data_IF_265279470835
#
_entry.id   IF_265279470835
#
_cell.length_a   1.000
_cell.length_b   1.000
_cell.length_c   1.000
_cell.angle_alpha   90.00
_cell.angle_beta   90.00
_cell.angle_gamma   90.00
#
_symmetry.space_group_name_H-M   'P 1'
#
loop_
_entity.id
_entity.type
_entity.pdbx_description
1 polymer ?
#
# COMPACT_ATOMS: atom_id res chain seq x y z
N UNK A 1 31.04 4.18 27.68
CA UNK A 1 30.59 2.54 28.24
C UNK A 1 29.18 2.29 27.19
N UNK A 2 29.51 2.33 26.45
CA UNK A 2 28.26 1.46 25.33
C UNK A 2 27.61 0.38 25.99
N UNK A 3 26.22 0.66 26.11
CA UNK A 3 25.38 -0.60 26.86
C UNK A 3 25.59 -1.59 25.47
N UNK A 4 26.37 -2.76 25.67
CA UNK A 4 26.18 -4.05 24.93
C UNK A 4 24.90 -4.76 25.25
N UNK A 5 23.48 -4.41 24.29
CA UNK A 5 22.35 -5.12 24.38
C UNK A 5 22.85 -6.38 23.94
N UNK A 6 22.97 -7.61 24.45
CA UNK A 6 22.82 -9.25 24.15
C UNK A 6 21.62 -9.44 23.20
N UNK A 7 22.47 -9.97 22.27
CA UNK A 7 21.11 -10.38 21.46
C UNK A 7 20.20 -11.24 21.95
N UNK A 8 18.81 -10.57 22.03
CA UNK A 8 17.97 -11.55 22.57
C UNK A 8 17.57 -12.84 21.89
N UNK A 9 17.69 -14.36 22.10
CA UNK A 9 17.40 -15.21 21.72
C UNK A 9 15.94 -15.44 20.86
N UNK A 10 15.68 -15.64 19.91
CA UNK A 10 14.46 -15.63 19.23
C UNK A 10 13.23 -16.32 20.06
N UNK A 11 13.52 -17.24 21.19
CA UNK A 11 12.08 -17.47 22.05
C UNK A 11 12.08 -16.67 23.18
N UNK A 12 12.91 -16.01 23.66
CA UNK A 12 13.03 -14.24 24.48
C UNK A 12 12.29 -13.46 23.67
N UNK A 13 12.43 -13.18 22.09
CA UNK A 13 11.73 -11.99 21.55
C UNK A 13 10.23 -12.65 21.32
N UNK A 14 10.09 -14.21 21.05
CA UNK A 14 8.80 -14.35 21.06
C UNK A 14 8.01 -13.84 22.48
N UNK A 15 8.52 -14.86 23.35
CA UNK A 15 8.22 -14.84 24.75
C UNK A 15 7.31 -12.91 24.78
N UNK A 16 8.58 -12.46 24.73
CA UNK A 16 8.12 -10.86 25.14
C UNK A 16 6.86 -10.30 23.98
N UNK A 17 6.86 -10.69 22.59
CA UNK A 17 5.68 -10.69 21.87
C UNK A 17 4.40 -11.13 22.06
N UNK A 18 4.39 -12.69 22.45
CA UNK A 18 3.18 -13.09 22.80
C UNK A 18 2.67 -12.30 24.17
N UNK A 19 3.30 -11.67 25.01
CA UNK A 19 3.14 -11.18 26.23
C UNK A 19 2.82 -9.55 25.72
N UNK A 20 2.80 -9.36 24.81
CA UNK A 20 2.29 -8.27 24.35
C UNK A 20 1.05 -8.00 23.36
N UNK A 21 1.07 -9.01 22.50
CA UNK A 21 -0.02 -9.15 21.80
C UNK A 21 -1.45 -10.20 22.92
N UNK A 22 -1.11 -10.51 24.29
CA UNK A 22 -2.17 -11.42 24.84
C UNK A 22 -3.09 -10.76 25.09
N UNK A 23 -4.55 -10.08 24.40
CA UNK A 23 -5.59 -10.55 24.58
C UNK A 23 -6.04 -11.99 24.44
N UNK A 24 -5.87 -12.96 25.55
CA UNK A 24 -6.30 -14.26 25.57
C UNK A 24 -7.54 -14.91 24.99
N UNK A 25 -6.70 -16.26 24.28
CA UNK A 25 -7.11 -17.56 25.15
C UNK A 25 -6.91 -18.06 24.29
N UNK A 26 -6.53 -19.58 24.71
CA UNK A 26 -6.15 -20.17 26.34
C UNK A 26 -6.16 -21.81 26.02
N UNK A 27 -4.71 -22.21 25.94
CA UNK A 27 -4.34 -23.44 25.82
C UNK A 27 -3.87 -24.07 27.02
N UNK A 28 -4.73 -25.18 27.94
CA UNK A 28 -4.33 -26.12 28.79
C UNK A 28 -5.35 -27.27 29.32
N UNK A 29 -4.83 -28.27 28.67
CA UNK A 29 -4.93 -29.63 28.64
C UNK A 29 -4.25 -30.53 29.55
N UNK A 30 -4.01 -30.62 30.88
CA UNK A 30 -3.16 -31.66 31.54
C UNK A 30 -3.36 -33.17 30.57
N UNK A 31 -2.30 -33.72 29.68
CA UNK A 31 -2.25 -35.16 29.55
C UNK A 31 -0.64 -35.78 29.37
N UNK A 32 -0.49 -36.70 30.48
CA UNK A 32 0.17 -37.79 30.32
C UNK A 32 0.29 -38.37 29.80
N UNK A 33 0.87 -39.05 28.11
CA UNK A 33 1.97 -39.93 27.96
C UNK A 33 3.09 -39.85 26.54
N UNK A 34 3.86 -40.67 27.13
CA UNK A 34 5.41 -40.92 26.66
C UNK A 34 5.04 -41.08 24.94
N UNK A 35 5.52 -40.22 24.41
CA UNK A 35 5.33 -40.02 22.81
C UNK A 35 7.04 -38.31 22.83
N UNK A 36 7.97 -38.20 22.17
CA UNK A 36 8.34 -36.83 22.04
C UNK A 36 7.29 -35.73 21.80
N UNK A 37 7.64 -34.88 22.98
CA UNK A 37 6.10 -33.81 22.67
C UNK A 37 6.18 -33.59 21.10
N UNK A 38 4.74 -33.31 20.50
CA UNK A 38 4.26 -32.26 19.51
C UNK A 38 5.38 -31.26 19.74
N UNK A 39 6.30 -31.02 18.85
CA UNK A 39 6.70 -29.62 18.86
C UNK A 39 5.70 -28.57 18.55
N UNK A 40 5.48 -27.57 19.87
CA UNK A 40 4.13 -26.92 19.96
C UNK A 40 4.19 -26.06 18.92
N UNK A 41 3.15 -25.42 17.81
CA UNK A 41 3.57 -24.60 16.59
C UNK A 41 4.93 -23.44 16.72
N UNK A 42 4.66 -22.70 18.31
CA UNK A 42 5.72 -21.88 18.48
C UNK A 42 6.77 -22.41 18.33
N UNK A 43 7.30 -24.15 18.90
CA UNK A 43 8.54 -24.25 18.82
C UNK A 43 9.00 -24.38 17.41
N UNK A 44 8.12 -25.01 16.41
CA UNK A 44 8.27 -25.09 15.08
C UNK A 44 8.55 -23.60 14.36
N UNK A 45 8.39 -22.53 14.46
CA UNK A 45 8.29 -21.15 14.17
C UNK A 45 9.35 -20.60 15.31
N UNK A 46 10.02 -20.89 16.26
CA UNK A 46 11.15 -20.33 16.45
C UNK A 46 12.89 -21.34 16.11
N UNK A 47 12.10 -22.48 15.43
CA UNK A 47 13.22 -22.99 14.74
C UNK A 47 13.36 -22.71 13.02
N UNK A 48 12.53 -21.68 12.54
CA UNK A 48 12.18 -21.14 11.25
C UNK A 48 11.67 -21.79 9.82
N UNK A 49 10.50 -22.54 10.88
CA UNK A 49 9.60 -23.42 9.89
C UNK A 49 8.21 -22.04 9.74
N UNK A 50 8.02 -22.30 8.84
CA UNK A 50 6.50 -22.13 8.23
C UNK A 50 5.36 -22.69 8.82
N UNK A 51 4.34 -22.12 9.48
CA UNK A 51 2.78 -23.14 10.31
C UNK A 51 1.85 -22.90 9.30
N UNK A 52 0.92 -23.56 9.12
CA UNK A 52 -0.11 -23.37 8.41
C UNK A 52 -1.24 -23.77 9.32
N UNK A 53 -2.10 -23.22 9.64
CA UNK A 53 -3.36 -23.86 10.71
C UNK A 53 -5.05 -23.70 9.94
N UNK A 54 -5.11 -24.90 9.52
CA UNK A 54 -6.33 -25.07 8.97
C UNK A 54 -7.66 -24.46 9.74
N UNK A 55 -9.22 -24.99 8.96
CA UNK A 55 -10.21 -24.01 9.77
C UNK A 55 -10.86 -25.41 10.71
N UNK A 56 -9.98 -25.95 10.73
CA UNK A 56 -10.28 -27.43 11.61
C UNK A 56 -9.46 -27.88 12.62
N UNK A 57 -8.82 -26.76 12.76
CA UNK A 57 -7.49 -26.82 13.61
C UNK A 57 -6.44 -28.11 13.21
N UNK A 58 -6.41 -28.47 12.34
CA UNK A 58 -5.47 -29.46 11.77
C UNK A 58 -3.76 -28.74 11.32
N UNK A 59 -3.19 -28.73 12.27
CA UNK A 59 -1.90 -27.81 11.48
C UNK A 59 -0.74 -28.81 10.74
N UNK A 60 -0.07 -27.84 9.78
CA UNK A 60 1.05 -28.49 8.71
C UNK A 60 2.25 -27.67 8.87
N UNK A 61 3.48 -28.33 9.81
CA UNK A 61 5.04 -27.41 9.69
C UNK A 61 5.62 -27.96 8.12
N UNK A 62 5.97 -26.95 7.40
CA UNK A 62 6.57 -26.71 6.51
C UNK A 62 8.27 -25.88 6.84
N UNK A 63 9.24 -27.14 6.77
CA UNK A 63 10.61 -26.92 6.57
C UNK A 63 10.73 -25.85 5.25
N UNK A 64 11.20 -24.71 6.04
CA UNK A 64 11.92 -23.93 4.88
C UNK A 64 12.93 -24.39 3.88
N UNK A 65 13.58 -25.05 4.96
CA UNK A 65 15.26 -26.42 4.02
C UNK A 65 14.98 -26.84 3.30
N UNK A 66 13.65 -27.72 3.00
CA UNK A 66 13.15 -28.71 2.26
C UNK A 66 12.42 -28.87 1.12
N UNK A 67 11.79 -27.28 1.16
CA UNK A 67 11.45 -26.57 -0.55
C UNK A 67 11.72 -25.18 -1.16
N UNK A 68 11.55 -24.91 -1.98
CA UNK A 68 12.01 -23.58 -3.01
C UNK A 68 10.36 -22.70 -2.37
N UNK A 69 9.61 -22.65 -2.18
CA UNK A 69 8.34 -22.59 -1.79
C UNK A 69 7.49 -22.76 -0.46
N UNK A 70 8.02 -22.57 0.81
CA UNK A 70 7.31 -22.46 1.85
C UNK A 70 6.23 -22.15 2.25
N UNK A 71 6.25 -21.05 2.09
CA UNK A 71 4.80 -19.90 2.02
C UNK A 71 3.62 -20.47 0.84
N UNK A 72 3.77 -21.14 -0.28
CA UNK A 72 2.91 -21.25 -1.41
C UNK A 72 2.47 -22.73 -0.79
N UNK A 73 3.57 -23.55 -0.51
CA UNK A 73 3.22 -25.18 -0.26
C UNK A 73 2.26 -24.85 1.37
N UNK A 74 2.62 -24.15 1.92
CA UNK A 74 1.88 -23.70 3.74
C UNK A 74 0.23 -23.36 3.34
N UNK A 75 -0.02 -22.71 2.24
CA UNK A 75 -1.10 -21.74 1.83
C UNK A 75 -2.19 -23.30 0.90
N UNK A 76 -1.47 -23.81 0.30
CA UNK A 76 -1.71 -24.91 -0.59
C UNK A 76 -2.60 -26.29 0.64
N UNK A 77 -1.50 -26.23 1.76
CA UNK A 77 -2.25 -27.39 2.72
C UNK A 77 -3.63 -26.81 3.29
N UNK A 78 -3.58 -25.48 3.05
CA UNK A 78 -5.16 -24.99 3.98
C UNK A 78 -6.35 -24.55 2.90
N UNK A 79 -5.84 -24.64 1.64
CA UNK A 79 -6.48 -24.26 0.15
C UNK A 79 -7.86 -25.04 0.48
N UNK A 80 -8.25 -25.98 0.83
CA UNK A 80 -9.42 -26.50 0.58
C UNK A 80 -10.57 -25.68 1.71
N UNK A 81 -10.24 -26.32 3.15
CA UNK A 81 -10.38 -25.77 4.28
C UNK A 81 -10.34 -23.97 5.01
N UNK A 82 -9.68 -23.49 3.92
CA UNK A 82 -8.82 -21.99 4.87
C UNK A 82 -8.63 -22.17 5.62
N UNK A 83 -7.51 -20.88 6.07
CA UNK A 83 -6.80 -20.87 7.39
C UNK A 83 -5.74 -19.87 7.51
N UNK A 84 -4.96 -20.34 8.46
CA UNK A 84 -3.95 -19.35 8.46
C UNK A 84 -2.37 -19.99 8.54
N UNK A 85 -1.67 -19.06 7.57
CA UNK A 85 -0.39 -19.30 7.60
C UNK A 85 0.62 -18.46 8.46
N UNK A 86 1.33 -18.85 9.33
CA UNK A 86 2.15 -18.02 10.22
C UNK A 86 3.82 -18.38 9.82
N UNK A 87 4.35 -17.09 9.51
CA UNK A 87 5.61 -17.05 9.17
C UNK A 87 6.41 -16.79 10.45
N UNK A 88 7.60 -17.80 10.63
CA UNK A 88 8.98 -17.48 11.51
C UNK A 88 9.36 -15.93 11.53
N UNK A 89 9.78 -15.97 12.92
CA UNK A 89 10.88 -14.55 12.94
C UNK A 89 12.50 -15.29 11.99
N UNK A 90 12.65 -13.97 11.28
CA UNK A 90 13.51 -14.41 10.19
C UNK A 90 13.54 -14.36 9.06
N UNK A 91 13.77 -14.95 7.73
CA UNK A 91 13.66 -14.99 6.73
C UNK A 91 13.53 -15.87 6.18
N UNK A 92 12.05 -15.98 5.22
CA UNK A 92 11.97 -17.16 4.53
C UNK A 92 11.85 -16.60 2.73
N UNK A 93 12.65 -16.98 2.44
CA UNK A 93 12.85 -17.27 0.88
C UNK A 93 11.68 -18.14 0.17
N UNK A 94 10.99 -17.32 -1.01
CA UNK A 94 10.47 -17.86 -1.80
C UNK A 94 10.37 -17.89 -3.34
N UNK A 95 10.56 -18.56 -4.42
CA UNK A 95 11.60 -18.95 -5.32
C UNK A 95 10.40 -17.62 -6.74
N UNK A 96 9.17 -18.32 -6.42
CA UNK A 96 7.83 -17.80 -6.89
C UNK A 96 7.00 -16.73 -6.11
N UNK A 97 6.11 -16.51 -7.02
CA UNK A 97 5.17 -15.53 -6.32
C UNK A 97 4.40 -15.82 -5.58
N UNK A 98 3.76 -15.81 -4.57
CA UNK A 98 2.88 -16.52 -3.03
C UNK A 98 1.55 -15.87 -3.91
N UNK A 99 0.70 -17.25 -3.75
CA UNK A 99 -1.03 -17.01 -4.75
C UNK A 99 -2.08 -17.41 -3.49
N UNK A 100 -2.70 -16.50 -2.53
CA UNK A 100 -3.04 -16.77 -1.34
C UNK A 100 -4.26 -17.84 -2.19
N UNK A 101 -4.84 -18.72 -1.54
CA UNK A 101 -6.69 -18.83 -1.70
C UNK A 101 -7.52 -17.94 -1.19
N UNK A 102 -8.67 -18.33 -1.66
CA UNK A 102 -9.84 -17.81 -0.51
C UNK A 102 -9.66 -18.40 1.16
N UNK A 103 -10.10 -17.40 2.29
CA UNK A 103 -10.39 -17.76 3.18
C UNK A 103 -8.85 -18.29 3.99
N UNK A 104 -8.07 -17.11 3.23
CA UNK A 104 -6.56 -17.91 3.85
C UNK A 104 -6.26 -16.14 4.75
N UNK A 105 -4.85 -16.41 5.22
CA UNK A 105 -4.19 -15.56 5.20
C UNK A 105 -2.74 -15.80 5.71
N UNK A 106 -1.96 -14.46 5.79
CA UNK A 106 -0.41 -14.64 6.06
C UNK A 106 -0.34 -13.74 7.06
N UNK A 107 0.36 -14.32 8.28
CA UNK A 107 0.78 -13.91 9.65
C UNK A 107 2.39 -13.65 9.65
N UNK A 108 2.63 -12.78 10.01
CA UNK A 108 4.06 -12.86 10.71
C UNK A 108 4.10 -11.90 12.15
N UNK A 109 5.12 -11.89 12.54
CA UNK A 109 5.52 -11.21 14.20
C UNK A 109 5.62 -10.07 14.47
N UNK A 110 5.78 -9.15 13.14
CA UNK A 110 6.15 -7.53 12.87
C UNK A 110 6.81 -7.41 12.25
N UNK A 111 6.96 -6.52 11.07
CA UNK A 111 7.65 -5.85 10.23
C UNK A 111 9.03 -5.85 10.56
N UNK A 112 9.99 -6.25 9.84
CA UNK A 112 11.33 -6.53 9.79
C UNK A 112 11.52 -7.75 11.11
N UNK A 113 10.57 -8.28 11.14
CA UNK A 113 10.82 -9.72 12.33
C UNK A 113 10.77 -10.58 11.19
N UNK A 114 9.34 -10.93 11.11
CA UNK A 114 8.99 -11.79 10.03
C UNK A 114 9.28 -11.49 8.64
N UNK A 115 10.01 -11.67 7.90
CA UNK A 115 10.93 -11.15 6.33
C UNK A 115 10.05 -12.60 5.48
N UNK A 116 9.08 -12.10 4.49
CA UNK A 116 8.82 -13.01 3.75
C UNK A 116 9.99 -12.15 2.11
N UNK A 117 10.82 -12.88 1.64
CA UNK A 117 11.40 -12.13 0.38
C UNK A 117 11.28 -13.43 -1.01
N UNK A 118 11.20 -12.58 -2.19
CA UNK A 118 10.76 -13.05 -3.35
C UNK A 118 11.99 -12.62 -4.16
N UNK A 119 13.11 -13.60 -3.31
CA UNK A 119 14.67 -13.19 -4.55
C UNK A 119 14.91 -13.54 -6.11
N UNK A 120 13.78 -13.79 -6.67
CA UNK A 120 13.78 -14.18 -8.08
C UNK A 120 13.69 -13.05 -8.95
N UNK A 121 14.23 -12.80 -9.69
CA UNK A 121 13.70 -11.40 -10.23
C UNK A 121 12.70 -11.16 -11.01
N UNK A 122 12.81 -9.97 -11.63
CA UNK A 122 11.55 -9.81 -12.18
C UNK A 122 9.76 -10.78 -11.63
N UNK A 123 9.91 -11.30 -10.44
CA UNK A 123 8.81 -12.09 -10.05
C UNK A 123 8.44 -11.44 -9.05
N UNK A 124 6.74 -10.88 -9.17
CA UNK A 124 6.01 -10.71 -8.70
C UNK A 124 6.48 -10.85 -6.67
N UNK A 125 5.42 -10.31 -5.93
CA UNK A 125 5.29 -10.55 -4.45
C UNK A 125 4.14 -11.75 -4.33
N UNK A 126 3.27 -10.92 -3.83
CA UNK A 126 1.48 -11.62 -3.75
C UNK A 126 1.30 -11.35 -4.77
N UNK A 127 0.45 -12.13 -5.64
CA UNK A 127 -0.31 -11.89 -7.34
C UNK A 127 -1.32 -12.89 -6.54
N UNK A 128 -2.77 -11.99 -7.15
CA UNK A 128 -3.88 -12.31 -7.12
C UNK A 128 -4.08 -12.36 -8.73
N UNK A 129 -4.26 -14.12 -8.90
CA UNK A 129 -4.43 -14.04 -10.43
C UNK A 129 -5.44 -15.46 -11.19
N UNK A 130 -5.64 -16.12 -9.56
CA UNK A 130 -6.32 -17.25 -9.57
C UNK A 130 -7.97 -17.29 -9.95
N UNK A 131 -8.50 -18.47 -10.67
CA UNK A 131 -9.80 -18.60 -10.87
C UNK A 131 -10.13 -19.85 -10.28
N UNK A 132 -11.28 -19.79 -9.23
CA UNK A 132 -12.05 -18.50 -8.84
C UNK A 132 -11.11 -17.16 -8.23
N UNK A 133 -11.45 -15.97 -8.33
CA UNK A 133 -10.55 -15.05 -8.10
C UNK A 133 -10.31 -15.10 -6.38
N UNK A 134 -9.44 -14.46 -5.57
CA UNK A 134 -9.55 -14.96 -4.05
C UNK A 134 -10.06 -13.89 -3.14
N UNK A 135 -10.35 -14.49 -2.60
CA UNK A 135 -11.50 -13.19 -1.38
C UNK A 135 -11.34 -13.92 0.14
N UNK A 136 -11.40 -12.70 0.65
CA UNK A 136 -11.51 -12.61 2.18
C UNK A 136 -9.86 -13.36 2.60
N UNK A 137 -9.08 -12.41 2.15
CA UNK A 137 -7.58 -12.57 2.46
C UNK A 137 -7.04 -11.63 3.22
N UNK A 138 -6.06 -12.13 4.24
CA UNK A 138 -5.33 -11.06 5.27
C UNK A 138 -4.13 -11.62 5.09
N UNK A 139 -3.33 -10.20 5.27
CA UNK A 139 -1.73 -10.23 5.06
C UNK A 139 -1.65 -9.35 6.25
N UNK A 140 -0.60 -9.79 7.47
CA UNK A 140 -0.55 -8.77 8.42
C UNK A 140 0.87 -9.31 9.02
N UNK A 141 1.25 -8.07 9.55
CA UNK A 141 2.81 -8.34 10.60
C UNK A 141 4.00 -8.66 9.52
N UNK A 142 4.34 -8.77 8.65
CA UNK A 142 5.55 -9.34 7.97
C UNK A 142 5.96 -7.81 7.06
N UNK A 143 7.46 -8.18 6.84
CA UNK A 143 8.02 -7.44 5.80
C UNK A 143 7.90 -8.04 4.33
N UNK A 144 7.20 -7.87 3.42
CA UNK A 144 7.41 -8.30 2.09
C UNK A 144 8.83 -7.85 1.51
N UNK A 145 10.07 -8.47 0.92
CA UNK A 145 11.27 -7.96 0.82
C UNK A 145 11.31 -8.73 -0.73
N UNK A 146 11.76 -7.54 -1.86
CA UNK A 146 11.89 -7.59 -2.99
C UNK A 146 13.15 -8.34 -2.80
N UNK A 147 13.33 -8.85 -4.50
CA UNK A 147 15.13 -9.07 -4.82
C UNK A 147 16.47 -8.40 -4.88
N UNK A 148 16.11 -6.70 -4.03
CA UNK A 148 17.01 -5.70 -4.50
C UNK A 148 16.51 -5.12 -5.17
N UNK A 149 17.17 -3.41 -4.24
CA UNK A 149 17.09 -2.57 -4.76
C UNK A 149 18.14 -2.17 -6.38
N UNK A 150 18.97 -2.99 -6.40
CA UNK A 150 19.36 -2.69 -8.18
C UNK A 150 18.95 -4.36 -8.89
N UNK A 151 18.02 -4.86 -8.70
CA UNK A 151 17.35 -6.18 -9.03
C UNK A 151 16.12 -6.03 -9.58
N UNK A 152 15.78 -6.37 -10.89
CA UNK A 152 14.56 -6.65 -11.44
C UNK A 152 13.43 -7.06 -10.60
N UNK A 153 12.79 -7.02 -10.79
CA UNK A 153 11.45 -6.94 -10.04
C UNK A 153 10.03 -7.18 -10.53
N UNK A 154 9.07 -7.98 -10.41
CA UNK A 154 7.54 -7.60 -10.79
C UNK A 154 7.14 -6.18 -9.64
N UNK A 155 5.75 -6.59 -9.20
CA UNK A 155 5.30 -5.93 -8.34
C UNK A 155 4.94 -6.71 -6.92
N UNK A 156 5.20 -5.57 -5.73
CA UNK A 156 4.69 -6.57 -4.68
C UNK A 156 3.78 -7.06 -4.10
N UNK A 157 2.80 -6.49 -4.57
CA UNK A 157 1.09 -7.00 -4.07
C UNK A 157 0.59 -6.67 -5.61
N UNK A 158 -0.04 -7.35 -6.33
CA UNK A 158 -0.35 -7.67 -7.65
C UNK A 158 -2.03 -8.33 -7.60
N UNK A 159 -3.32 -7.34 -8.27
CA UNK A 159 -4.21 -7.53 -8.44
C UNK A 159 -4.35 -7.77 -10.03
N UNK A 160 -3.97 -8.85 -10.62
CA UNK A 160 -3.76 -9.23 -12.14
C UNK A 160 -5.33 -9.22 -12.51
N UNK A 161 -5.41 -9.17 -13.76
CA UNK A 161 -6.21 -9.40 -14.81
C UNK A 161 -5.99 -11.20 -14.99
N UNK A 162 -7.31 -11.32 -15.31
CA UNK A 162 -6.91 -13.33 -15.66
C UNK A 162 -7.91 -13.38 -16.77
N UNK A 163 -8.95 -12.30 -17.04
CA UNK A 163 -10.47 -12.43 -17.97
C UNK A 163 -11.09 -13.24 -17.09
N UNK A 164 -11.43 -13.37 -15.75
CA UNK A 164 -12.19 -13.87 -15.39
C UNK A 164 -13.69 -12.62 -15.13
N UNK A 165 -14.64 -13.87 -14.78
CA UNK A 165 -15.81 -13.05 -14.86
C UNK A 165 -15.91 -11.64 -13.42
N UNK A 166 -16.69 -10.89 -13.62
CA UNK A 166 -16.33 -9.46 -13.08
C UNK A 166 -17.06 -9.77 -11.21
N UNK A 167 -18.19 -10.54 -11.49
CA UNK A 167 -18.61 -11.35 -10.66
C UNK A 167 -17.76 -12.13 -9.60
N UNK A 168 -16.55 -12.56 -9.85
CA UNK A 168 -15.59 -13.30 -9.11
C UNK A 168 -14.25 -12.42 -8.31
N UNK A 169 -14.67 -11.35 -8.93
CA UNK A 169 -13.92 -9.74 -8.30
C UNK A 169 -13.49 -10.02 -6.98
N UNK A 170 -12.02 -9.78 -6.78
CA UNK A 170 -11.45 -9.81 -5.31
C UNK A 170 -11.97 -9.17 -4.32
N UNK A 171 -12.46 -9.78 -3.68
CA UNK A 171 -13.11 -9.28 -2.48
C UNK A 171 -12.98 -9.50 -0.64
N UNK A 172 -12.88 -8.64 0.28
CA UNK A 172 -12.73 -8.86 1.47
C UNK A 172 -11.42 -8.52 1.97
N UNK A 173 -10.67 -8.13 1.47
CA UNK A 173 -9.29 -8.18 1.50
C UNK A 173 -8.94 -7.28 3.01
N UNK A 174 -8.19 -7.85 4.21
CA UNK A 174 -7.64 -7.27 5.00
C UNK A 174 -5.94 -7.04 4.91
N UNK A 175 -5.27 -5.67 4.68
CA UNK A 175 -3.84 -5.80 4.78
C UNK A 175 -3.56 -5.33 5.96
N UNK A 176 -3.10 -5.68 6.80
CA UNK A 176 -2.41 -5.17 9.14
C UNK A 176 -1.59 -4.14 8.64
N UNK A 177 -0.78 -4.47 8.97
CA UNK A 177 0.83 -3.56 9.03
C UNK A 177 1.73 -4.56 8.04
N UNK A 178 2.06 -3.92 6.79
CA UNK A 178 3.34 -5.04 5.84
C UNK A 178 3.72 -3.70 5.46
N UNK A 179 5.50 -4.05 5.51
CA UNK A 179 6.57 -3.55 4.93
C UNK A 179 6.75 -3.46 3.69
N UNK A 180 6.77 -3.06 2.56
CA UNK A 180 7.72 -3.69 0.98
C UNK A 180 9.12 -2.83 1.24
N UNK A 181 10.03 -3.91 0.86
CA UNK A 181 11.17 -3.45 0.73
C UNK A 181 11.51 -3.84 -0.77
N UNK A 182 12.52 -2.59 -1.19
CA UNK A 182 13.36 -2.92 -2.35
C UNK A 182 12.64 -3.54 -3.71
N UNK A 183 10.89 -3.18 -3.86
CA UNK A 183 10.89 -3.74 -5.14
C UNK A 183 10.68 -2.52 -6.18
N UNK A 184 10.79 -2.85 -7.45
CA UNK A 184 11.20 -1.87 -8.66
C UNK A 184 10.83 -1.48 -10.03
N UNK A 185 9.20 -2.66 -10.13
CA UNK A 185 8.01 -2.28 -10.72
C UNK A 185 6.61 -2.10 -10.06
N UNK A 186 7.08 -0.91 -9.35
CA UNK A 186 5.59 -0.65 -8.18
C UNK A 186 5.37 -1.47 -7.06
N UNK A 187 4.93 -1.13 -6.11
CA UNK A 187 4.86 -2.16 -4.37
C UNK A 187 3.18 -2.73 -4.52
N UNK A 188 2.04 -1.57 -5.32
CA UNK A 188 0.52 -2.71 -5.05
C UNK A 188 -0.07 -1.87 -6.32
N UNK A 189 -0.81 -3.06 -7.44
CA UNK A 189 -1.04 -2.57 -8.32
C UNK A 189 -2.08 -3.57 -8.61
N UNK A 190 -3.07 -2.81 -9.26
CA UNK A 190 -4.57 -3.26 -9.73
C UNK A 190 -4.60 -3.17 -11.29
N UNK A 191 -4.74 -4.05 -11.87
CA UNK A 191 -4.56 -4.09 -13.74
C UNK A 191 -6.35 -3.49 -13.69
N UNK A 192 -6.21 -2.69 -15.17
CA UNK A 192 -7.51 -2.72 -15.79
C UNK A 192 -8.64 -3.97 -15.99
N UNK A 193 -10.07 -4.35 -15.93
CA UNK A 193 -10.42 -5.36 -15.74
C UNK A 193 -10.41 -6.40 -14.00
N UNK A 194 -9.53 -5.85 -13.52
CA UNK A 194 -9.42 -6.29 -11.84
C UNK A 194 -10.68 -4.76 -11.07
N UNK A 195 -11.84 -5.27 -10.03
CA UNK A 195 -12.36 -4.74 -9.04
C UNK A 195 -12.19 -5.11 -7.84
N UNK A 196 -11.79 -4.75 -7.03
CA UNK A 196 -11.46 -5.27 -6.06
C UNK A 196 -12.39 -4.22 -4.99
N UNK A 197 -13.16 -5.17 -4.04
CA UNK A 197 -14.04 -4.37 -3.63
C UNK A 197 -14.17 -4.67 -1.77
N UNK A 198 -14.26 -4.03 -1.04
CA UNK A 198 -14.68 -4.00 0.37
C UNK A 198 -13.43 -3.95 0.95
N UNK A 199 -11.89 -3.60 0.17
CA UNK A 199 -10.60 -3.70 1.22
C UNK A 199 -9.95 -3.19 2.06
N UNK A 200 -9.60 -3.26 3.03
CA UNK A 200 -9.12 -2.49 3.70
C UNK A 200 -7.61 -2.70 4.28
N UNK A 201 -6.57 -1.57 3.62
CA UNK A 201 -5.16 -1.61 4.22
C UNK A 201 -4.98 -0.59 5.88
N UNK A 202 -4.87 -1.10 6.96
CA UNK A 202 -4.50 -0.37 8.06
C UNK A 202 -2.98 0.17 7.93
N UNK A 203 -2.31 -0.18 7.20
CA UNK A 203 -0.71 0.20 7.17
C UNK A 203 -0.17 -0.32 6.29
N UNK A 204 0.62 0.65 5.60
CA UNK A 204 1.50 -0.14 3.99
C UNK A 204 2.71 1.40 4.14
N UNK A 205 3.72 0.35 4.48
CA UNK A 205 5.33 0.90 4.52
C UNK A 205 5.85 0.47 3.18
N UNK A 206 6.52 1.96 2.63
CA UNK A 206 7.32 1.20 1.04
C UNK A 206 8.64 2.17 1.35
N UNK A 207 9.77 1.45 1.73
CA UNK A 207 11.33 1.78 1.53
C UNK A 207 12.09 1.25 0.34
N UNK A 208 12.77 2.15 0.11
CA UNK A 208 13.83 2.02 -1.40
C UNK A 208 13.22 1.25 -2.56
N UNK A 209 11.84 1.66 -2.26
CA UNK A 209 10.85 0.68 -3.41
C UNK A 209 11.33 1.58 -4.76
N UNK A 210 11.32 1.55 -6.31
CA UNK A 210 10.85 2.44 -7.45
C UNK A 210 9.28 1.90 -8.22
N UNK A 211 8.90 2.92 -8.64
CA UNK A 211 8.38 2.68 -9.71
C UNK A 211 8.46 2.05 -11.14
N UNK A 212 9.51 2.32 -11.02
CA UNK A 212 10.50 2.22 -12.64
C UNK A 212 9.66 3.10 -13.36
N UNK A 213 9.38 2.06 -14.60
CA UNK A 213 8.91 2.76 -15.99
C UNK A 213 7.17 3.14 -15.73
N UNK A 214 6.62 3.31 -14.36
CA UNK A 214 4.93 3.04 -14.13
C UNK A 214 4.60 4.86 -13.84
N UNK A 215 3.30 4.61 -13.49
CA UNK A 215 2.69 5.99 -12.88
C UNK A 215 3.15 6.56 -11.68
N UNK A 216 3.27 4.85 -10.57
CA UNK A 216 2.94 5.54 -9.30
C UNK A 216 3.61 3.92 -8.62
N UNK A 217 4.15 4.17 -7.09
CA UNK A 217 4.01 3.20 -6.40
C UNK A 217 2.90 2.27 -5.90
N UNK A 218 1.94 3.08 -6.08
CA UNK A 218 0.73 2.66 -6.19
C UNK A 218 -0.20 2.88 -7.30
N UNK A 219 -0.80 1.62 -7.81
CA UNK A 219 -1.34 1.89 -9.34
C UNK A 219 -2.88 1.10 -9.26
N UNK A 220 -3.32 2.06 -9.11
CA UNK A 220 -5.06 1.84 -9.42
C UNK A 220 -5.88 1.43 -10.67
N UNK A 221 -5.88 1.00 -11.77
CA UNK A 221 -5.92 0.76 -13.11
C UNK A 221 -7.11 0.40 -13.26
N UNK A 222 -8.09 0.04 -12.23
CA UNK A 222 -9.41 -0.61 -12.31
C UNK A 222 -10.48 0.42 -12.40
N UNK A 223 -11.52 0.00 -13.20
CA UNK A 223 -12.64 1.22 -13.64
C UNK A 223 -13.74 1.10 -12.92
N UNK A 224 -13.67 -0.20 -11.77
CA UNK A 224 -14.57 -0.19 -10.86
C UNK A 224 -14.03 -0.70 -9.03
N UNK A 225 -14.44 -1.01 -8.43
CA UNK A 225 -13.96 -1.28 -7.08
C UNK A 225 -14.61 -0.51 -6.10
N UNK A 226 -15.93 -0.23 -5.44
CA UNK A 226 -16.13 0.27 -4.63
C UNK A 226 -15.91 -0.42 -3.16
N UNK A 227 -15.41 0.73 -2.24
CA UNK A 227 -15.03 0.99 -0.39
C UNK A 227 -13.72 0.47 -0.32
N UNK A 228 -12.59 1.00 -1.39
CA UNK A 228 -11.57 0.60 -0.76
C UNK A 228 -10.73 1.17 0.33
N UNK A 229 -10.26 1.29 1.08
CA UNK A 229 -9.48 2.11 2.10
C UNK A 229 -7.96 2.04 2.96
N UNK A 230 -7.10 2.79 2.97
CA UNK A 230 -6.01 2.84 3.49
C UNK A 230 -5.93 3.55 4.61
N UNK A 231 -5.58 3.54 5.76
CA UNK A 231 -5.21 3.93 6.96
C UNK A 231 -4.14 5.03 6.45
N UNK A 232 -3.23 4.16 6.63
CA UNK A 232 -1.49 5.52 6.91
C UNK A 232 -1.16 4.37 5.41
N UNK A 233 -0.37 5.20 4.71
CA UNK A 233 0.66 4.81 3.69
C UNK A 233 2.08 5.71 4.01
N UNK A 234 3.02 4.99 4.27
CA UNK A 234 4.57 5.41 4.38
C UNK A 234 5.35 5.39 3.16
N UNK A 235 6.02 6.11 2.34
CA UNK A 235 6.88 6.06 1.51
C UNK A 235 8.09 6.73 1.46
N UNK A 236 9.10 5.75 1.16
CA UNK A 236 10.41 6.52 1.41
C UNK A 236 11.04 5.88 -0.12
N UNK A 237 11.01 6.04 -1.28
CA UNK A 237 11.27 5.43 -2.87
C UNK A 237 12.79 5.46 -3.06
N UNK A 238 13.38 5.22 -3.43
CA UNK A 238 14.37 5.01 -4.10
C UNK A 238 14.74 5.69 -5.78
N UNK A 239 15.21 6.15 -5.96
CA UNK A 239 15.39 6.64 -7.84
C UNK A 239 17.16 5.68 -8.02
N UNK A 240 17.60 4.83 -7.59
CA UNK A 240 18.45 4.25 -7.60
C UNK A 240 18.42 2.76 -9.34
N UNK A 241 17.39 2.77 -9.51
CA UNK A 241 16.84 2.02 -10.30
C UNK A 241 16.50 2.75 -11.57
N UNK A 242 15.18 3.93 -11.40
CA UNK A 242 14.67 4.31 -12.38
C UNK A 242 15.26 5.62 -12.78
N UNK A 243 16.62 6.21 -12.11
CA UNK A 243 17.41 7.26 -12.30
C UNK A 243 16.09 8.99 -11.51
N UNK A 244 14.69 8.51 -11.65
CA UNK A 244 14.05 9.50 -11.54
C UNK A 244 13.17 9.25 -10.04
N UNK A 245 12.39 10.40 -9.53
CA UNK A 245 11.76 10.37 -8.51
C UNK A 245 10.35 9.63 -8.48
N UNK A 246 9.83 8.97 -8.08
CA UNK A 246 8.37 7.85 -7.80
C UNK A 246 7.45 8.91 -7.50
N UNK A 247 6.01 8.76 -8.46
CA UNK A 247 4.97 8.89 -8.09
C UNK A 247 4.46 8.03 -6.88
N UNK A 248 3.44 8.52 -6.38
CA UNK A 248 2.93 8.01 -5.05
C UNK A 248 1.63 6.67 -5.36
N UNK A 249 0.37 7.73 -5.60
CA UNK A 249 -0.83 7.17 -6.02
C UNK A 249 -1.30 7.85 -7.21
N UNK A 250 -1.06 6.50 -7.99
CA UNK A 250 -2.12 6.69 -9.58
C UNK A 250 -3.36 6.07 -9.42
N UNK A 251 -4.36 7.17 -9.95
CA UNK A 251 -5.69 5.98 -10.28
C UNK A 251 -6.89 6.36 -11.44
N UNK A 252 -7.07 5.40 -12.07
CA UNK A 252 -7.75 5.73 -13.13
C UNK A 252 -9.30 4.85 -12.88
N UNK A 253 -9.94 5.11 -11.74
CA UNK A 253 -11.38 4.89 -11.18
C UNK A 253 -11.66 4.19 -10.01
N UNK A 254 -12.54 3.45 -9.84
CA UNK A 254 -12.99 2.61 -8.81
C UNK A 254 -12.96 3.52 -7.40
N UNK A 255 -13.38 3.67 -6.03
CA UNK A 255 -13.18 4.72 -4.94
C UNK A 255 -12.39 3.98 -3.95
N UNK A 256 -11.51 5.41 -3.45
CA UNK A 256 -10.53 4.91 -2.74
C UNK A 256 -10.59 5.97 -1.87
N UNK A 257 -10.24 5.90 -0.37
CA UNK A 257 -10.40 6.51 0.69
C UNK A 257 -8.75 6.41 1.39
N UNK A 258 -8.08 7.12 1.65
CA UNK A 258 -6.83 7.16 2.16
C UNK A 258 -6.69 8.17 3.22
N UNK A 259 -6.23 7.66 4.59
CA UNK A 259 -6.33 8.80 5.89
C UNK A 259 -5.13 9.19 5.88
N UNK A 260 -3.90 8.23 5.82
CA UNK A 260 -2.75 9.64 5.86
C UNK A 260 -1.66 8.94 4.75
N UNK A 261 -1.24 10.23 4.29
CA UNK A 261 0.02 9.81 3.17
C UNK A 261 1.10 10.65 3.70
N UNK A 262 2.18 9.66 4.11
CA UNK A 262 3.67 10.24 4.46
C UNK A 262 4.87 9.58 3.50
N UNK A 263 5.64 11.18 3.12
CA UNK A 263 6.59 10.45 1.76
C UNK A 263 7.67 11.15 1.93
N UNK A 264 9.24 10.72 2.24
CA UNK A 264 10.24 11.03 1.65
C UNK A 264 11.23 11.05 0.43
N UNK A 265 12.51 10.70 0.74
CA UNK A 265 13.62 10.53 0.26
C UNK A 265 13.13 10.78 -1.66
N UNK A 266 13.18 10.41 -2.78
CA UNK A 266 13.10 10.63 -3.74
C UNK A 266 11.75 10.49 -4.71
N UNK A 267 10.37 11.11 -3.94
CA UNK A 267 9.43 11.39 -4.16
C UNK A 267 8.84 12.20 -4.92
N UNK A 268 8.49 12.01 -6.08
CA UNK A 268 7.84 12.66 -6.89
C UNK A 268 6.25 13.65 -6.99
N UNK A 269 5.07 13.40 -7.51
CA UNK A 269 3.79 13.71 -7.15
C UNK A 269 3.23 12.79 -6.59
N UNK A 270 2.16 12.85 -5.28
CA UNK A 270 1.95 12.60 -4.62
C UNK A 270 0.59 11.43 -4.75
N UNK A 271 -0.14 12.33 -5.67
CA UNK A 271 -1.44 12.07 -6.24
C UNK A 271 -1.92 12.19 -7.68
N UNK A 272 -1.42 11.37 -8.40
CA UNK A 272 -2.40 11.63 -10.15
C UNK A 272 -3.77 10.62 -10.45
N UNK A 273 -4.60 11.64 -9.95
CA UNK A 273 -6.37 10.74 -10.25
C UNK A 273 -6.58 11.01 -12.13
N UNK A 274 -6.81 10.15 -12.77
CA UNK A 274 -7.04 10.32 -14.18
C UNK A 274 -8.87 10.15 -13.74
N UNK A 275 -9.42 9.22 -13.07
CA UNK A 275 -10.81 9.29 -12.89
C UNK A 275 -11.05 8.50 -11.63
N UNK A 276 -12.29 8.37 -11.47
CA UNK A 276 -13.00 7.73 -9.96
C UNK A 276 -12.88 8.72 -9.04
N UNK A 277 -13.27 7.77 -7.84
CA UNK A 277 -13.67 8.64 -6.58
C UNK A 277 -12.47 8.14 -5.72
N UNK A 278 -12.11 9.43 -4.62
CA UNK A 278 -10.36 9.85 -4.23
C UNK A 278 -11.08 10.58 -2.91
N UNK A 279 -10.74 9.89 -1.79
CA UNK A 279 -10.64 10.76 -0.64
C UNK A 279 -9.09 10.93 0.14
N UNK A 280 -8.48 11.65 0.04
CA UNK A 280 -7.47 11.98 0.78
C UNK A 280 -7.10 12.96 2.51
N UNK A 281 -7.22 12.39 3.51
CA UNK A 281 -6.88 13.06 4.88
C UNK A 281 -5.60 14.14 4.41
N UNK A 282 -4.36 13.35 5.16
CA UNK A 282 -3.63 14.19 5.24
C UNK A 282 -2.58 14.02 3.84
N UNK A 283 -1.82 14.92 3.66
CA UNK A 283 -0.89 14.38 2.38
C UNK A 283 0.33 15.40 3.24
N UNK A 284 1.80 14.71 3.33
CA UNK A 284 2.77 15.06 4.08
C UNK A 284 3.81 14.94 3.20
N UNK A 285 4.19 15.78 2.77
CA UNK A 285 5.74 15.78 1.55
C UNK A 285 7.22 16.22 2.48
N UNK A 286 8.26 15.01 2.07
CA UNK A 286 9.24 15.65 2.73
C UNK A 286 10.39 14.69 2.62
N UNK A 287 10.51 15.48 1.22
CA UNK A 287 11.94 14.68 0.27
C UNK A 287 13.17 15.42 0.46
N UNK A 288 13.83 14.41 0.97
CA UNK A 288 15.64 14.80 1.58
C UNK A 288 16.11 15.05 0.43
N UNK A 289 16.25 13.73 -0.64
CA UNK A 289 16.82 14.11 -2.17
C UNK A 289 16.09 14.25 -3.39
N UNK A 290 15.64 15.04 -3.20
CA UNK A 290 14.23 15.59 -4.12
C UNK A 290 15.20 16.12 -5.64
N UNK A 291 15.11 14.79 -6.77
CA UNK A 291 15.93 15.02 -8.06
C UNK A 291 15.20 16.20 -8.71
N UNK A 292 13.73 16.28 -9.05
CA UNK A 292 13.05 17.51 -9.79
C UNK A 292 11.65 17.73 -9.15
N UNK A 293 11.61 18.69 -9.49
CA UNK A 293 10.52 19.63 -8.63
C UNK A 293 9.15 19.26 -9.28
N UNK A 294 7.98 18.72 -8.52
CA UNK A 294 6.88 18.39 -9.87
C UNK A 294 6.12 19.81 -9.76
N UNK A 295 5.61 19.53 -10.95
CA UNK A 295 4.49 20.65 -11.32
C UNK A 295 3.40 20.75 -10.32
N UNK A 296 2.89 19.56 -9.78
CA UNK A 296 2.01 19.59 -8.71
C UNK A 296 1.81 18.52 -7.61
N UNK A 297 1.66 18.40 -6.64
CA UNK A 297 1.54 17.27 -5.60
C UNK A 297 0.18 16.78 -5.51
N UNK A 298 -0.97 17.04 -6.29
CA UNK A 298 -1.95 16.57 -6.46
C UNK A 298 -2.44 16.67 -8.29
N UNK A 299 -2.66 15.90 -9.00
CA UNK A 299 -3.23 16.21 -9.78
C UNK A 299 -4.48 15.72 -9.93
N UNK A 300 -5.69 16.20 -10.49
CA UNK A 300 -7.23 15.49 -10.64
C UNK A 300 -7.35 16.10 -12.15
N UNK A 301 -7.97 14.55 -12.53
CA UNK A 301 -8.18 14.49 -13.96
C UNK A 301 -10.23 14.50 -14.02
N UNK A 302 -10.46 14.19 -15.01
CA UNK A 302 -12.27 14.14 -15.13
C UNK A 302 -12.61 13.07 -14.21
N UNK A 303 -13.71 13.57 -13.64
CA UNK A 303 -15.17 12.53 -13.52
C UNK A 303 -14.71 12.46 -11.71
N UNK A 304 -16.08 11.28 -11.28
CA UNK A 304 -15.79 11.42 -10.16
C UNK A 304 -15.82 12.28 -8.72
N UNK A 305 -15.91 12.04 -7.51
CA UNK A 305 -15.46 13.28 -6.42
C UNK A 305 -13.80 12.73 -6.19
N UNK A 306 -13.62 14.15 -6.09
CA UNK A 306 -12.02 14.14 -4.76
C UNK A 306 -12.45 15.07 -3.89
N UNK A 307 -11.77 14.56 -2.81
CA UNK A 307 -11.32 15.04 -1.82
C UNK A 307 -9.97 15.22 -0.91
N UNK A 308 -9.09 16.24 -0.74
CA UNK A 308 -7.97 16.41 -0.24
C UNK A 308 -8.26 17.04 1.42
N UNK A 309 -8.31 16.58 2.66
CA UNK A 309 -8.59 17.80 3.52
C UNK A 309 -7.59 18.60 3.91
N UNK A 310 -6.30 18.02 3.83
CA UNK A 310 -5.10 18.65 4.58
C UNK A 310 -3.88 18.21 3.65
N UNK A 311 -3.04 19.06 3.24
CA UNK A 311 -1.07 19.03 2.60
C UNK A 311 -0.77 20.12 3.65
N UNK A 312 0.27 19.04 3.88
CA UNK A 312 1.88 19.78 4.57
C UNK A 312 3.69 19.46 3.57
N UNK A 313 3.90 20.61 3.19
CA UNK A 313 5.01 20.30 2.11
C UNK A 313 6.27 20.87 3.66
N UNK A 314 6.69 19.90 4.40
CA UNK A 314 7.59 19.66 4.88
C UNK A 314 8.61 20.23 4.72
N UNK A 315 9.10 19.38 3.73
CA UNK A 315 10.49 19.97 2.70
C UNK A 315 10.42 19.94 1.06
N UNK A 316 11.89 20.31 0.93
CA UNK A 316 11.95 20.58 -0.69
C UNK A 316 10.90 21.40 -1.56
N UNK A 317 9.96 20.89 -2.65
CA UNK A 317 9.67 22.25 -3.24
C UNK A 317 8.13 21.41 -4.00
N UNK A 318 7.44 22.08 -4.45
CA UNK A 318 6.59 21.82 -5.55
C UNK A 318 6.10 23.12 -6.27
N UNK A 319 5.63 23.28 -7.37
CA UNK A 319 5.42 24.36 -8.01
C UNK A 319 3.99 24.15 -7.56
N UNK A 320 3.11 24.18 -7.50
CA UNK A 320 1.46 24.00 -7.07
C UNK A 320 1.05 22.75 -6.17
N UNK A 321 0.35 23.19 -4.99
CA UNK A 321 0.00 22.05 -4.26
C UNK A 321 -1.29 21.25 -5.67
N UNK A 322 -2.24 21.82 -5.91
CA UNK A 322 -3.31 21.04 -6.86
C UNK A 322 -3.06 21.67 -8.78
N UNK A 323 -3.09 20.11 -9.36
CA UNK A 323 -3.49 20.90 -10.48
C UNK A 323 -4.82 20.45 -10.94
N UNK A 324 -5.70 21.58 -11.46
CA UNK A 324 -7.31 20.57 -12.05
C UNK A 324 -6.79 21.02 -13.05
N UNK A 325 -7.22 19.89 -14.29
CA UNK A 325 -7.09 19.61 -15.43
C UNK A 325 -8.45 19.60 -16.06
N UNK A 326 -8.40 19.53 -17.56
CA UNK A 326 -9.91 19.01 -18.23
C UNK A 326 -10.55 18.14 -18.08
N UNK A 327 -11.91 18.93 -17.78
CA UNK A 327 -12.98 18.39 -16.81
C UNK A 327 -13.11 17.45 -15.99
N UNK A 328 -12.25 18.30 -14.93
CA UNK A 328 -11.75 17.99 -13.40
C UNK A 328 -13.14 18.72 -12.70
N UNK A 329 -13.57 18.06 -11.99
CA UNK A 329 -15.03 18.80 -11.15
C UNK A 329 -15.58 17.87 -9.91
N UNK A 330 -16.22 18.69 -9.07
CA UNK A 330 -16.75 17.90 -7.84
C UNK A 330 -15.71 17.64 -7.02
N UNK A 331 -14.50 18.49 -6.93
CA UNK A 331 -13.23 18.53 -6.15
C UNK A 331 -13.35 19.50 -4.99
N UNK A 332 -12.96 18.80 -3.42
CA UNK A 332 -13.27 19.68 -1.96
C UNK A 332 -11.45 19.93 -1.92
N UNK A 333 -11.06 21.51 -2.09
CA UNK A 333 -10.01 21.33 -1.68
C UNK A 333 -9.17 22.30 -0.67
N UNK A 334 -7.94 22.25 0.24
CA UNK A 334 -7.91 23.01 1.35
C UNK A 334 -7.08 23.54 0.90
N UNK A 335 -6.75 24.92 1.14
CA UNK A 335 -5.14 25.87 1.76
C UNK A 335 -4.41 24.63 2.20
N UNK A 336 -2.86 24.48 1.88
CA UNK A 336 -2.16 23.54 2.51
C UNK A 336 -1.95 24.55 3.68
N UNK A 337 -1.88 23.54 4.70
CA UNK A 337 -0.87 24.14 5.91
C UNK A 337 0.82 24.65 5.94
N UNK A 338 0.73 25.79 6.90
CA UNK A 338 2.32 25.98 7.32
C UNK A 338 2.97 24.83 7.21
N UNK A 339 3.96 24.27 6.36
CA UNK A 339 5.55 23.54 6.77
C UNK A 339 6.61 24.10 6.47
N UNK A 340 7.99 23.45 6.29
CA UNK A 340 9.26 24.53 6.17
C UNK A 340 9.58 24.16 4.52
N UNK A 341 9.23 23.75 4.02
CA UNK A 341 9.40 23.43 2.38
C UNK A 341 8.38 24.56 1.92
N UNK A 342 8.29 24.16 0.01
CA UNK A 342 7.73 25.49 -0.73
C UNK A 342 7.17 24.91 -1.44
N UNK A 343 5.44 25.78 -1.67
CA UNK A 343 4.84 25.52 -2.78
C UNK A 343 5.60 27.27 -3.73
N UNK A 344 6.16 27.31 -4.83
CA UNK A 344 6.72 27.95 -5.53
C UNK A 344 5.57 29.37 -6.35
N UNK A 345 4.48 28.50 -6.78
CA UNK A 345 3.50 28.95 -7.29
C UNK A 345 2.50 29.19 -6.68
N UNK A 346 1.17 29.92 -7.05
CA UNK A 346 0.11 30.22 -5.86
C UNK A 346 -0.52 28.37 -5.63
N UNK A 347 -1.17 27.86 -4.61
CA UNK A 347 -1.03 26.86 -4.61
C UNK A 347 -2.42 25.38 -5.55
N UNK A 348 -3.00 26.53 -6.26
CA UNK A 348 -4.10 25.82 -7.32
C UNK A 348 -3.90 25.91 -8.51
N UNK A 349 -3.63 25.90 -9.75
CA UNK A 349 -3.62 25.66 -11.26
C UNK A 349 -4.96 25.11 -11.67
N UNK A 350 -5.51 26.35 -12.14
CA UNK A 350 -6.21 25.52 -13.29
C UNK A 350 -6.08 25.53 -14.55
N UNK A 351 -5.53 24.27 -15.17
CA UNK A 351 -4.33 23.85 -15.92
C UNK A 351 -5.57 23.65 -17.75
N UNK A 352 -7.01 23.51 -17.44
CA UNK A 352 -7.94 23.20 -18.17
C UNK A 352 -9.30 23.68 -17.97
N UNK A 353 -9.86 23.73 -19.18
CA UNK A 353 -11.51 23.40 -18.95
C UNK A 353 -12.22 22.83 -17.86
N UNK A 354 -12.95 23.41 -17.27
CA UNK A 354 -13.26 22.61 -15.66
C UNK A 354 -14.84 21.89 -16.38
N UNK A 355 -15.25 20.90 -15.35
CA UNK A 355 -16.72 20.62 -16.15
C UNK A 355 -17.76 21.06 -15.65
N UNK A 356 -18.31 21.87 -16.46
CA UNK A 356 -19.37 22.53 -16.46
C UNK A 356 -20.81 22.47 -15.46
N UNK A 357 -20.88 21.30 -15.45
CA UNK A 357 -22.56 20.80 -14.34
C UNK A 357 -21.19 20.16 -13.05
N UNK A 358 -20.41 20.39 -12.61
CA UNK A 358 -19.56 19.95 -11.36
C UNK A 358 -18.85 20.83 -10.95
N UNK A 359 -19.46 21.91 -10.67
CA UNK A 359 -18.51 22.59 -9.26
C UNK A 359 -17.16 22.20 -8.52
N UNK A 360 -16.37 22.35 -8.42
CA UNK A 360 -15.39 21.94 -7.60
C UNK A 360 -14.96 23.80 -6.57
N UNK A 361 -14.99 23.30 -5.16
CA UNK A 361 -14.65 23.99 -4.49
C UNK A 361 -13.09 23.83 -3.62
N UNK A 362 -12.57 25.27 -3.15
CA UNK A 362 -11.24 25.50 -2.98
C UNK A 362 -11.08 26.49 -1.11
N UNK A 363 -11.00 26.00 -0.18
CA UNK A 363 -11.10 27.05 0.96
C UNK A 363 -9.83 27.07 1.16
N UNK A 364 -9.12 28.52 0.81
CA UNK A 364 -8.50 28.97 0.68
C UNK A 364 -8.45 30.61 0.18
N UNK A 365 -7.49 31.53 0.11
CA UNK A 365 -7.83 32.96 -1.08
C UNK A 365 -7.92 32.72 -2.64
N UNK A 366 -9.20 33.63 -2.70
CA UNK A 366 -8.29 34.09 -4.61
C UNK A 366 -7.21 34.29 -5.36
N UNK A 367 -6.13 34.65 -4.42
CA UNK A 367 -4.59 34.86 -4.89
C UNK A 367 -4.12 33.83 -4.61
N UNK A 368 -4.84 32.55 -4.43
CA UNK A 368 -3.90 31.51 -4.31
C UNK A 368 -3.96 30.44 -5.20
N UNK A 369 -4.61 31.22 -6.77
CA UNK A 369 -5.33 30.77 -7.68
C UNK A 369 -4.74 31.23 -9.12
N UNK A 370 -4.03 30.07 -9.63
CA UNK A 370 -3.39 30.59 -10.98
C UNK A 370 -4.18 29.49 -11.60
N UNK A 371 -4.95 30.93 -13.17
CA UNK A 371 -5.60 30.30 -14.38
C UNK A 371 -5.02 30.27 -15.68
N UNK A 372 -4.47 28.91 -16.17
CA UNK A 372 -3.34 29.02 -16.73
C UNK A 372 -3.90 28.45 -18.52
N UNK A 373 -5.40 27.72 -18.06
CA UNK A 373 -6.18 26.99 -19.26
C UNK A 373 -6.70 28.29 -19.66
N UNK A 374 -6.86 28.33 -21.03
CA UNK A 374 -7.10 28.84 -22.20
C UNK A 374 -8.83 29.59 -22.62
N UNK A 375 -9.69 28.86 -21.77
CA UNK A 375 -11.39 29.35 -21.92
C UNK A 375 -12.10 28.62 -20.54
N UNK A 376 -12.65 28.90 -20.47
CA UNK A 376 -14.47 27.90 -19.57
C UNK A 376 -13.89 26.97 -18.33
N UNK A 377 -12.86 28.37 -17.48
CA UNK A 377 -12.37 27.78 -16.70
C UNK A 377 -12.97 27.98 -15.04
N UNK A 378 -14.16 29.09 -15.37
CA UNK A 378 -15.24 29.31 -13.93
C UNK A 378 -16.13 28.74 -13.44
N UNK A 379 -15.78 27.30 -12.94
CA UNK A 379 -15.69 26.37 -11.98
C UNK A 379 -15.30 25.64 -10.81
N UNK A 380 -14.40 26.92 -10.58
CA UNK A 380 -13.94 26.77 -9.37
C UNK A 380 -14.18 27.77 -8.62
N UNK A 381 -14.95 27.40 -7.45
CA UNK A 381 -15.55 28.17 -5.91
C UNK A 381 -14.34 28.83 -5.15
N UNK A 382 -14.13 29.91 -4.60
CA UNK A 382 -13.43 30.39 -4.07
C UNK A 382 -13.62 30.54 -2.87
N UNK A 383 -13.47 29.80 -1.32
CA UNK A 383 -14.01 30.37 -0.38
C UNK A 383 -13.73 31.02 0.41
N UNK A 384 -12.50 31.55 0.72
CA UNK A 384 -11.32 32.64 1.50
C UNK A 384 -12.28 33.89 1.60
N UNK A 385 -12.82 34.24 0.25
CA UNK A 385 -14.01 35.63 1.56
C UNK A 385 -14.98 35.68 0.35
N UNK A 386 -16.37 34.82 1.09
CA UNK A 386 -17.91 34.50 0.66
C UNK A 386 -17.88 34.22 -1.76
N UNK A 387 -16.97 33.18 -1.35
CA UNK A 387 -17.78 32.45 -2.34
C UNK A 387 -17.52 33.25 -4.40
N UNK A 388 -16.62 33.65 -4.04
CA UNK A 388 -16.65 34.22 -5.22
C UNK A 388 -15.97 33.40 -6.16
N UNK A 389 -16.74 33.09 -7.57
CA UNK A 389 -16.51 32.29 -8.93
C UNK A 389 -14.88 33.23 -9.73
N UNK A 390 -14.31 32.09 -9.63
CA UNK A 390 -13.03 32.70 -10.83
C UNK A 390 -13.45 32.95 -12.02
N UNK A 391 -12.96 33.64 -13.32
CA UNK A 391 -13.16 33.37 -14.07
C UNK A 391 -12.59 33.07 -15.17
#
# INVERSE_FOLDING_TARGET
MVPVTAPLDRRSYLAALLASTAGCSGWGGDGDMTTDPPAEPIDSLVAGHVVAVGLDLEETVIRTADTETPVQDALDAVADSGGRVYLPPGLVRERGPVRPHRNTGIYGFGMNVSVLQIAEANTDGILFDRDPRASRVALDGFELRGPGRNTSSGVAIHFRDNDADPVSDPADFYVGRLYCWAWNDSVYRVDEGVGPFQCRHDFLRMDDCDAGDRDALIEWRSSYGPANWFGTVVAYPSAERSGADSGLLYQRGGEITVENITTGTTTGRLVDKAYGRLHVGRLHYEPVEQRAVPDSLVRIGPGGATRINDVIVDSGAAEYAYELRRRAGNAVLFAPADGRGTIRENAVNVAGQLSADRPSWYFGSAADVDVTGRSRTGNLRVLGTAGRGMG
#
